data_IF_843703528165
#
_entry.id   IF_843703528165
#
_cell.length_a   1.000
_cell.length_b   1.000
_cell.length_c   1.000
_cell.angle_alpha   90.00
_cell.angle_beta   90.00
_cell.angle_gamma   90.00
#
_symmetry.space_group_name_H-M   'P 1'
#
loop_
_entity.id
_entity.type
_entity.pdbx_description
1 polymer ?
#
# COMPACT_ATOMS: atom_id res chain seq x y z
N UNK A 1 -24.34 8.04 7.24
CA UNK A 1 -23.82 7.55 6.08
C UNK A 1 -23.91 5.85 5.70
N UNK A 2 -24.45 5.81 4.79
CA UNK A 2 -25.04 4.38 4.69
C UNK A 2 -23.21 3.65 4.08
N UNK A 3 -23.28 2.37 4.93
CA UNK A 3 -21.77 1.75 4.90
C UNK A 3 -22.27 0.51 4.29
N UNK A 4 -22.00 -0.40 3.23
CA UNK A 4 -22.22 -1.64 2.07
C UNK A 4 -21.16 -2.49 2.42
N UNK A 5 -21.98 -3.75 2.76
CA UNK A 5 -21.35 -5.05 2.94
C UNK A 5 -21.36 -5.98 1.46
N UNK A 6 -20.44 -5.82 0.26
CA UNK A 6 -20.65 -6.73 -1.01
C UNK A 6 -20.47 -8.22 -0.93
N UNK A 7 -21.38 -9.22 -1.03
CA UNK A 7 -21.74 -10.13 -0.80
C UNK A 7 -21.15 -11.08 -2.57
N UNK A 8 -19.64 -11.68 -3.19
CA UNK A 8 -19.72 -11.85 -4.03
C UNK A 8 -20.18 -13.74 -3.76
N UNK A 9 -20.79 -14.61 -4.50
CA UNK A 9 -21.18 -15.58 -3.71
C UNK A 9 -20.94 -16.92 -5.47
N UNK A 10 -21.24 -18.12 -5.27
CA UNK A 10 -21.09 -18.86 -5.87
C UNK A 10 -22.26 -19.48 -6.77
N UNK A 11 -22.34 -18.56 -8.36
CA UNK A 11 -23.38 -19.26 -8.85
C UNK A 11 -23.91 -21.08 -9.29
N UNK A 12 -23.02 -21.20 -9.21
CA UNK A 12 -22.90 -22.98 -9.46
C UNK A 12 -23.95 -23.76 -7.80
N UNK A 13 -24.30 -23.03 -6.37
CA UNK A 13 -24.60 -23.77 -5.90
C UNK A 13 -26.09 -22.56 -4.73
N UNK A 14 -26.92 -22.65 -5.87
CA UNK A 14 -27.87 -21.36 -5.58
C UNK A 14 -28.43 -21.98 -4.06
N UNK A 15 -28.27 -23.05 -3.87
CA UNK A 15 -29.46 -22.99 -2.44
C UNK A 15 -28.41 -22.30 -1.20
N UNK A 16 -27.13 -22.83 -1.06
CA UNK A 16 -26.52 -22.37 -0.33
C UNK A 16 -25.93 -20.41 -0.33
N UNK A 17 -26.46 -19.95 -1.63
CA UNK A 17 -26.31 -18.62 -1.49
C UNK A 17 -27.56 -18.15 -0.91
N UNK A 18 -28.69 -18.77 -0.26
CA UNK A 18 -29.75 -18.49 -0.31
C UNK A 18 -29.69 -18.43 1.84
N UNK A 19 -29.23 -19.36 1.96
CA UNK A 19 -28.92 -19.49 3.32
C UNK A 19 -27.41 -18.58 3.41
N UNK A 20 -26.25 -18.30 2.79
CA UNK A 20 -25.26 -17.15 3.36
C UNK A 20 -26.11 -15.74 3.07
N UNK A 21 -26.85 -15.74 2.02
CA UNK A 21 -27.74 -14.40 2.29
C UNK A 21 -28.89 -13.97 3.34
N UNK A 22 -29.34 -15.22 3.91
CA UNK A 22 -29.92 -14.76 5.19
C UNK A 22 -29.11 -14.66 6.34
N UNK A 23 -27.75 -15.38 6.52
CA UNK A 23 -27.61 -14.92 7.85
C UNK A 23 -26.49 -14.04 7.32
N UNK A 24 -26.29 -13.50 6.61
CA UNK A 24 -25.64 -11.97 6.39
C UNK A 24 -26.77 -10.99 6.87
N UNK A 25 -28.13 -11.09 6.22
CA UNK A 25 -28.79 -10.34 6.28
C UNK A 25 -29.39 -10.20 8.04
N UNK A 26 -29.50 -11.23 8.57
CA UNK A 26 -30.00 -11.44 10.17
C UNK A 26 -28.53 -11.22 10.85
N UNK A 27 -27.28 -11.00 10.56
CA UNK A 27 -26.25 -10.35 11.22
C UNK A 27 -25.89 -9.17 11.30
N UNK A 28 -26.50 -8.61 9.84
CA UNK A 28 -26.33 -6.88 9.82
C UNK A 28 -27.88 -6.13 10.66
N UNK A 29 -28.67 -6.85 11.33
CA UNK A 29 -29.78 -6.64 11.65
C UNK A 29 -29.23 -5.77 13.10
N UNK A 30 -28.55 -7.61 13.65
CA UNK A 30 -27.84 -7.06 14.99
C UNK A 30 -26.46 -6.37 15.00
N UNK A 31 -25.51 -5.92 13.69
CA UNK A 31 -24.90 -4.71 13.76
C UNK A 31 -25.65 -3.38 13.83
N UNK A 32 -26.58 -3.32 13.16
CA UNK A 32 -27.29 -2.04 12.69
C UNK A 32 -28.10 -1.81 14.28
N UNK A 33 -28.44 -2.65 15.00
CA UNK A 33 -29.15 -2.44 16.09
C UNK A 33 -28.20 -2.59 17.42
N UNK A 34 -26.86 -2.58 17.31
CA UNK A 34 -25.79 -2.28 18.30
C UNK A 34 -24.90 -0.71 18.02
N UNK A 35 -24.72 -0.43 16.93
CA UNK A 35 -24.10 0.58 16.13
C UNK A 35 -25.30 1.93 16.51
N UNK A 36 -24.46 2.51 17.44
CA UNK A 36 -25.10 4.19 18.08
C UNK A 36 -25.40 5.13 16.30
N UNK A 37 -26.48 4.82 16.00
CA UNK A 37 -27.26 5.89 15.17
C UNK A 37 -26.50 6.58 14.21
N UNK A 38 -25.39 6.07 13.65
CA UNK A 38 -24.35 7.45 12.73
C UNK A 38 -24.28 6.90 11.11
N UNK A 39 -24.43 5.48 11.38
CA UNK A 39 -24.03 4.49 9.94
C UNK A 39 -25.59 3.53 9.78
N UNK A 40 -26.07 3.48 8.94
CA UNK A 40 -26.84 2.25 8.21
C UNK A 40 -25.92 1.58 7.48
N UNK A 41 -25.88 -0.01 8.02
CA UNK A 41 -24.82 -0.96 7.42
C UNK A 41 -26.18 -1.78 6.29
N UNK A 42 -25.90 -2.29 4.85
CA UNK A 42 -26.60 -2.50 3.91
C UNK A 42 -25.89 -3.60 3.00
N UNK A 43 -26.57 -4.59 3.39
CA UNK A 43 -26.09 -5.31 1.84
C UNK A 43 -26.56 -5.24 0.98
N UNK A 44 -25.45 -5.41 -0.32
CA UNK A 44 -25.40 -5.11 -1.72
C UNK A 44 -24.34 -6.43 -2.28
N UNK A 45 -24.85 -6.88 -3.64
CA UNK A 45 -24.74 -7.67 -4.54
C UNK A 45 -25.13 -7.56 -5.81
N UNK A 46 -24.82 -8.22 -6.79
CA UNK A 46 -24.92 -8.38 -8.52
C UNK A 46 -24.43 -6.80 -8.95
N UNK A 47 -25.51 -6.86 -9.85
CA UNK A 47 -25.98 -5.28 -10.21
C UNK A 47 -27.26 -4.70 -10.21
N UNK A 48 -27.81 -5.27 -8.62
CA UNK A 48 -28.51 -4.82 -6.93
C UNK A 48 -28.46 -3.11 -7.67
N UNK A 49 -29.84 -2.07 -7.19
CA UNK A 49 -30.03 -0.98 -7.71
C UNK A 49 -29.22 -0.09 -8.43
N UNK A 50 -28.49 -0.47 -10.07
CA UNK A 50 -28.17 -0.08 -10.63
C UNK A 50 -29.08 0.30 -11.94
N UNK A 51 -29.31 1.70 -11.94
CA UNK A 51 -29.90 1.83 -13.08
C UNK A 51 -30.10 1.64 -14.80
N UNK A 52 -30.96 1.27 -15.35
CA UNK A 52 -30.03 1.29 -16.98
C UNK A 52 -30.05 -0.24 -17.12
N UNK A 53 -29.40 -0.12 -18.40
CA UNK A 53 -28.53 -1.84 -18.77
C UNK A 53 -27.05 -1.07 -18.82
N UNK A 54 -26.39 -1.37 -17.28
CA UNK A 54 -25.12 -1.20 -16.98
C UNK A 54 -24.26 -2.65 -17.22
N UNK A 55 -22.68 -2.03 -18.28
CA UNK A 55 -21.85 -3.42 -17.91
C UNK A 55 -22.14 -4.07 -16.91
N UNK A 56 -22.65 -5.22 -16.75
CA UNK A 56 -22.57 -5.87 -15.28
C UNK A 56 -21.35 -6.25 -14.54
N UNK A 57 -20.34 -6.79 -15.08
CA UNK A 57 -18.99 -6.38 -14.97
C UNK A 57 -18.33 -5.22 -14.14
N UNK A 58 -18.36 -4.02 -15.25
CA UNK A 58 -18.02 -2.86 -14.99
C UNK A 58 -19.24 -2.62 -13.19
N UNK A 59 -20.31 -2.47 -13.10
CA UNK A 59 -21.07 -1.84 -12.36
C UNK A 59 -20.86 -3.00 -10.70
N UNK A 60 -20.54 -4.45 -11.19
CA UNK A 60 -20.04 -5.25 -9.70
C UNK A 60 -18.41 -4.73 -9.39
N UNK A 61 -17.57 -4.42 -10.31
CA UNK A 61 -16.15 -3.86 -10.48
C UNK A 61 -16.57 -1.99 -9.27
N UNK A 62 -17.57 -1.60 -9.76
CA UNK A 62 -17.63 -0.54 -8.85
C UNK A 62 -18.76 -0.05 -7.41
N UNK A 63 -18.78 -1.23 -7.63
CA UNK A 63 -19.62 -2.03 -6.57
C UNK A 63 -18.95 -2.38 -5.18
N UNK A 64 -18.09 -2.83 -5.56
CA UNK A 64 -16.85 -3.45 -4.88
C UNK A 64 -15.94 -2.55 -4.56
N UNK A 65 -15.71 -1.44 -5.47
CA UNK A 65 -14.81 -0.09 -4.82
C UNK A 65 -15.33 0.74 -3.60
N UNK A 66 -16.85 0.57 -3.89
CA UNK A 66 -17.47 1.33 -2.93
C UNK A 66 -17.62 1.21 -1.53
N UNK A 67 -17.47 -0.74 -1.29
CA UNK A 67 -18.17 -1.54 -0.08
C UNK A 67 -17.03 -1.32 0.84
N UNK A 68 -17.51 -1.22 1.95
CA UNK A 68 -16.96 -1.29 3.53
C UNK A 68 -16.06 -2.57 4.13
N UNK A 69 -17.08 -3.63 3.22
CA UNK A 69 -16.59 -4.93 3.94
C UNK A 69 -17.40 -5.98 2.79
N UNK A 70 -15.93 -6.90 2.11
CA UNK A 70 -16.32 -7.58 0.81
C UNK A 70 -16.32 -9.10 1.57
N UNK A 71 -17.46 -9.63 1.30
CA UNK A 71 -17.50 -11.05 1.64
C UNK A 71 -18.08 -12.07 0.28
N UNK A 72 -16.78 -13.32 0.73
CA UNK A 72 -16.59 -13.67 -0.67
C UNK A 72 -16.83 -15.44 -0.18
N UNK A 73 -17.88 -16.06 -0.90
CA UNK A 73 -17.90 -17.76 -0.94
C UNK A 73 -17.08 -18.37 -1.53
N UNK A 74 -15.75 -19.00 -1.00
CA UNK A 74 -15.04 -19.67 -1.67
C UNK A 74 -15.19 -21.08 -1.79
N UNK A 75 -16.55 -21.38 -1.60
CA UNK A 75 -16.92 -22.79 -1.45
C UNK A 75 -16.38 -23.70 -2.63
N UNK A 76 -15.53 -24.66 -2.84
CA UNK A 76 -15.65 -25.37 -3.91
C UNK A 76 -16.92 -26.38 -4.56
N UNK A 77 -16.51 -25.50 -6.06
CA UNK A 77 -17.73 -26.28 -7.18
C UNK A 77 -16.75 -27.27 -8.06
N UNK A 78 -17.85 -27.55 -8.57
CA UNK A 78 -17.10 -29.16 -9.44
C UNK A 78 -17.14 -28.14 -11.08
N UNK A 79 -15.72 -28.11 -11.76
CA UNK A 79 -16.08 -28.09 -12.95
C UNK A 79 -15.16 -29.00 -13.48
N UNK A 80 -15.95 -29.67 -14.34
CA UNK A 80 -15.48 -31.16 -15.34
C UNK A 80 -15.11 -30.67 -16.21
N UNK A 81 -13.76 -30.69 -16.38
CA UNK A 81 -12.85 -29.97 -18.21
C UNK A 81 -12.50 -31.32 -18.52
N UNK A 82 -12.42 -31.52 -19.29
CA UNK A 82 -11.89 -32.76 -20.44
C UNK A 82 -11.76 -34.09 -19.61
N UNK A 83 -12.43 -34.10 -19.21
CA UNK A 83 -13.06 -35.57 -17.96
C UNK A 83 -12.13 -35.71 -16.73
N UNK A 84 -11.28 -34.58 -16.75
CA UNK A 84 -10.82 -34.30 -14.97
C UNK A 84 -11.47 -33.29 -14.26
N UNK A 85 -12.62 -34.49 -13.24
CA UNK A 85 -12.84 -33.20 -12.53
C UNK A 85 -11.83 -32.52 -11.28
N UNK A 86 -12.11 -31.03 -11.41
CA UNK A 86 -11.07 -30.14 -10.56
C UNK A 86 -12.09 -29.56 -9.99
N UNK A 87 -11.90 -29.52 -8.74
CA UNK A 87 -12.41 -28.51 -7.40
C UNK A 87 -12.07 -26.93 -7.33
N UNK A 88 -12.61 -26.19 -7.52
CA UNK A 88 -12.34 -24.92 -7.13
C UNK A 88 -13.54 -23.86 -7.06
N UNK A 89 -13.28 -22.75 -6.79
CA UNK A 89 -14.42 -21.99 -6.64
C UNK A 89 -14.84 -21.17 -7.77
N UNK A 90 -15.70 -20.71 -8.08
CA UNK A 90 -15.97 -20.28 -9.44
C UNK A 90 -15.17 -19.02 -9.67
N UNK A 91 -14.86 -19.29 -10.89
CA UNK A 91 -13.71 -17.83 -11.17
C UNK A 91 -14.61 -16.78 -10.99
N UNK A 92 -15.55 -16.42 -11.95
CA UNK A 92 -15.87 -14.78 -11.32
C UNK A 92 -15.64 -14.48 -9.92
N UNK A 93 -16.19 -15.17 -9.19
CA UNK A 93 -16.00 -15.10 -7.14
C UNK A 93 -14.40 -14.69 -7.20
N UNK A 94 -13.47 -15.60 -7.89
CA UNK A 94 -12.15 -14.93 -7.32
C UNK A 94 -11.80 -14.16 -8.42
N UNK A 95 -12.21 -13.43 -9.63
CA UNK A 95 -11.57 -12.30 -10.17
C UNK A 95 -12.70 -11.01 -9.29
N UNK A 96 -13.71 -10.95 -8.58
CA UNK A 96 -14.26 -10.41 -7.71
C UNK A 96 -13.62 -10.15 -6.11
N UNK A 97 -12.58 -11.61 -5.93
CA UNK A 97 -12.45 -11.52 -4.98
C UNK A 97 -10.62 -10.87 -4.83
N UNK A 98 -10.17 -11.39 -6.09
CA UNK A 98 -8.82 -10.63 -6.51
C UNK A 98 -8.90 -8.70 -6.64
N UNK A 99 -10.01 -8.32 -6.79
CA UNK A 99 -10.11 -7.04 -6.91
C UNK A 99 -10.33 -6.33 -6.07
N UNK A 100 -11.63 -7.11 -5.08
CA UNK A 100 -11.51 -6.12 -3.56
C UNK A 100 -10.22 -6.22 -3.25
N UNK A 101 -9.02 -7.76 -3.04
CA UNK A 101 -8.02 -7.74 -2.55
C UNK A 101 -7.16 -6.27 -2.78
N UNK A 102 -6.91 -5.88 -4.08
CA UNK A 102 -6.56 -4.69 -4.80
C UNK A 102 -6.87 -3.56 -4.20
N UNK A 103 -8.09 -3.28 -3.99
CA UNK A 103 -8.97 -2.27 -3.57
C UNK A 103 -9.00 -2.32 -2.12
N UNK A 104 -9.40 -2.85 -1.67
CA UNK A 104 -10.31 -2.74 -0.11
C UNK A 104 -9.02 -3.40 1.10
N UNK A 105 -8.08 -4.39 0.82
CA UNK A 105 -7.07 -4.81 1.35
C UNK A 105 -7.70 -6.30 2.09
N UNK A 106 -6.80 -7.02 2.68
CA UNK A 106 -7.38 -8.19 3.18
C UNK A 106 -8.06 -7.99 4.47
N UNK A 107 -7.92 -7.26 5.29
CA UNK A 107 -8.50 -6.38 6.46
C UNK A 107 -9.71 -6.40 6.66
N UNK A 108 -10.12 -6.28 5.42
CA UNK A 108 -11.68 -6.00 5.11
C UNK A 108 -12.38 -7.28 4.25
N UNK A 109 -11.92 -7.77 4.26
CA UNK A 109 -12.56 -9.34 3.18
C UNK A 109 -12.99 -10.63 3.94
N UNK A 110 -14.09 -11.11 4.25
CA UNK A 110 -14.01 -12.26 4.48
C UNK A 110 -14.27 -13.13 3.51
N UNK A 111 -13.89 -14.48 4.26
CA UNK A 111 -14.05 -15.69 3.18
C UNK A 111 -14.99 -16.52 3.40
N UNK A 112 -15.85 -17.34 3.36
CA UNK A 112 -16.77 -18.20 3.68
C UNK A 112 -16.18 -19.77 3.02
N UNK A 113 -16.38 -20.60 3.63
CA UNK A 113 -16.14 -21.73 3.21
C UNK A 113 -17.51 -22.71 3.56
N UNK A 114 -18.14 -23.13 3.16
CA UNK A 114 -18.83 -24.34 3.72
C UNK A 114 -18.14 -26.27 3.28
N UNK A 115 -18.12 -26.74 4.39
CA UNK A 115 -17.35 -27.97 4.96
C UNK A 115 -18.31 -28.59 4.50
N UNK A 116 -19.22 -28.49 4.15
CA UNK A 116 -20.24 -29.69 3.28
C UNK A 116 -19.61 -30.36 1.88
N UNK A 117 -19.23 -29.08 1.35
CA UNK A 117 -18.45 -29.13 -0.30
C UNK A 117 -16.87 -29.29 -0.39
N UNK A 118 -16.40 -30.10 0.97
CA UNK A 118 -14.85 -30.08 1.23
C UNK A 118 -14.46 -29.70 2.24
N UNK A 119 -12.76 -29.92 2.39
CA UNK A 119 -12.44 -29.09 3.21
C UNK A 119 -11.29 -27.48 2.72
N UNK A 120 -11.21 -26.25 3.69
CA UNK A 120 -10.32 -25.57 3.37
C UNK A 120 -8.89 -25.87 2.71
N UNK A 121 -8.02 -26.82 3.19
CA UNK A 121 -6.67 -27.33 2.82
C UNK A 121 -6.84 -27.56 1.50
N UNK A 122 -8.11 -28.25 0.46
CA UNK A 122 -7.87 -28.40 -1.14
C UNK A 122 -8.58 -27.10 -1.86
N UNK A 123 -8.85 -26.36 -1.28
CA UNK A 123 -8.55 -24.42 -1.98
C UNK A 123 -7.19 -24.28 -2.53
N UNK A 124 -7.35 -23.63 -3.62
CA UNK A 124 -6.23 -22.91 -4.65
C UNK A 124 -4.81 -22.07 -3.57
N UNK A 125 -4.00 -22.38 -3.38
CA UNK A 125 -2.68 -21.87 -2.93
C UNK A 125 -2.93 -20.91 -2.21
N UNK A 126 -3.05 -20.00 -3.24
CA UNK A 126 -3.32 -18.67 -3.03
C UNK A 126 -4.47 -18.09 -1.31
N UNK A 127 -5.62 -18.98 -1.61
CA UNK A 127 -6.76 -18.90 -0.67
C UNK A 127 -6.21 -19.45 0.95
N UNK A 128 -5.54 -20.62 0.78
CA UNK A 128 -5.01 -21.43 2.01
C UNK A 128 -4.45 -20.73 2.95
N UNK A 129 -3.38 -19.66 2.64
CA UNK A 129 -2.63 -18.64 3.39
C UNK A 129 -3.90 -17.63 4.11
N UNK A 130 -4.89 -17.50 3.64
CA UNK A 130 -5.69 -16.49 4.22
C UNK A 130 -6.98 -17.31 4.93
N UNK A 131 -7.27 -16.68 6.54
CA UNK A 131 -8.35 -17.12 7.41
C UNK A 131 -9.69 -17.34 6.69
N UNK A 132 -10.43 -18.27 6.79
CA UNK A 132 -11.76 -18.80 6.27
C UNK A 132 -12.53 -18.73 7.15
N UNK A 133 -13.83 -18.63 7.07
CA UNK A 133 -15.15 -18.72 8.28
C UNK A 133 -15.74 -20.14 7.65
N UNK A 134 -15.48 -21.32 8.31
CA UNK A 134 -15.58 -22.04 8.00
C UNK A 134 -17.13 -22.61 8.86
N UNK A 135 -18.31 -22.81 7.89
CA UNK A 135 -19.48 -23.14 8.27
C UNK A 135 -20.21 -24.41 7.60
N UNK A 136 -20.91 -25.11 8.18
CA UNK A 136 -22.14 -26.26 7.49
C UNK A 136 -23.40 -25.64 7.12
N UNK A 137 -23.60 -25.64 5.80
CA UNK A 137 -25.00 -25.04 5.23
C UNK A 137 -26.08 -25.98 5.73
N UNK A 138 -25.76 -27.26 5.71
CA UNK A 138 -26.81 -29.01 6.21
C UNK A 138 -27.17 -28.74 7.15
N UNK A 139 -26.62 -27.78 8.45
CA UNK A 139 -27.13 -27.82 9.35
C UNK A 139 -27.52 -26.20 10.86
N UNK A 140 -28.75 -26.77 11.01
CA UNK A 140 -29.47 -24.94 12.12
C UNK A 140 -28.06 -25.14 12.65
N UNK A 141 -27.29 -25.88 13.32
CA UNK A 141 -26.34 -25.23 14.17
C UNK A 141 -25.30 -24.45 13.30
N UNK A 142 -24.70 -25.01 12.30
CA UNK A 142 -24.05 -24.65 11.06
C UNK A 142 -23.68 -23.18 10.83
N UNK A 143 -25.65 -23.01 10.32
CA UNK A 143 -26.21 -21.95 9.79
C UNK A 143 -25.55 -20.57 11.17
N UNK A 144 -25.92 -20.86 12.34
CA UNK A 144 -26.19 -20.30 13.55
C UNK A 144 -24.56 -19.70 13.98
N UNK A 145 -24.16 -20.71 13.64
CA UNK A 145 -21.93 -20.65 13.59
C UNK A 145 -22.15 -19.38 12.85
N UNK A 146 -22.43 -19.80 11.62
CA UNK A 146 -22.25 -18.85 10.67
C UNK A 146 -22.68 -17.14 10.67
N UNK A 147 -23.75 -16.83 11.36
CA UNK A 147 -24.33 -15.93 11.50
C UNK A 147 -23.72 -14.94 12.86
N UNK A 148 -23.30 -15.65 13.29
CA UNK A 148 -22.77 -15.09 14.84
C UNK A 148 -21.14 -14.64 14.09
N UNK A 149 -20.52 -15.74 13.65
CA UNK A 149 -19.16 -15.49 12.71
C UNK A 149 -18.96 -14.25 11.58
N UNK A 150 -19.61 -13.50 10.85
CA UNK A 150 -20.67 -12.56 10.45
C UNK A 150 -20.76 -11.53 11.25
N UNK A 151 -21.62 -11.54 12.38
CA UNK A 151 -21.73 -10.50 13.33
C UNK A 151 -20.73 -9.91 13.90
N UNK A 152 -19.33 -11.00 14.98
CA UNK A 152 -18.60 -10.09 15.40
C UNK A 152 -17.58 -9.73 14.39
N UNK A 153 -17.17 -10.53 13.13
CA UNK A 153 -16.13 -10.10 12.50
C UNK A 153 -16.82 -9.24 11.52
N UNK A 154 -17.46 -8.50 10.89
CA UNK A 154 -18.21 -7.19 10.72
C UNK A 154 -18.32 -6.46 11.93
N UNK A 155 -18.83 -6.61 12.63
CA UNK A 155 -18.47 -5.38 13.67
C UNK A 155 -16.95 -4.81 13.96
N UNK A 156 -16.30 -6.12 14.14
CA UNK A 156 -14.71 -5.82 14.46
C UNK A 156 -13.81 -4.90 12.88
N UNK A 157 -14.56 -5.78 11.97
CA UNK A 157 -13.89 -4.68 10.78
C UNK A 157 -14.63 -3.01 10.95
N UNK A 158 -15.71 -2.85 10.92
CA UNK A 158 -16.33 -1.91 11.15
C UNK A 158 -16.17 -0.75 12.43
N UNK A 159 -15.84 -1.24 13.27
CA UNK A 159 -15.26 -0.84 14.47
C UNK A 159 -13.43 -0.12 14.10
N UNK A 160 -12.83 -1.25 13.62
CA UNK A 160 -11.48 -1.06 13.37
C UNK A 160 -11.13 -0.23 11.41
N UNK A 161 -12.44 -0.18 11.36
CA UNK A 161 -12.87 1.00 9.81
C UNK A 161 -12.65 2.33 10.24
N UNK A 162 -11.43 2.98 10.03
CA UNK A 162 -11.24 4.56 10.28
C UNK A 162 -12.33 4.66 9.02
N UNK A 163 -13.21 6.44 9.29
CA UNK A 163 -14.08 6.75 8.16
C UNK A 163 -13.60 6.35 7.07
N UNK A 164 -14.97 6.18 6.31
CA UNK A 164 -14.52 5.35 5.31
C UNK A 164 -13.08 5.73 3.92
N UNK A 165 -12.29 5.32 3.81
CA UNK A 165 -11.63 5.01 2.81
C UNK A 165 -11.78 4.02 2.29
N UNK A 166 -12.22 4.15 0.82
CA UNK A 166 -11.72 3.45 -0.41
C UNK A 166 -12.58 4.32 -1.80
N UNK A 167 -12.14 4.96 -2.71
CA UNK A 167 -11.26 5.14 -3.80
C UNK A 167 -10.26 5.48 -4.08
N UNK A 168 -9.88 4.45 -5.26
CA UNK A 168 -8.19 4.71 -5.57
C UNK A 168 -8.13 5.89 -6.17
N UNK A 169 -6.37 6.47 -5.51
CA UNK A 169 -6.44 7.87 -5.52
C UNK A 169 -6.49 8.32 -6.97
N UNK A 170 -7.09 9.86 -7.21
CA UNK A 170 -6.42 10.33 -7.96
C UNK A 170 -5.96 11.29 -7.01
N UNK A 171 -5.90 11.37 -5.74
CA UNK A 171 -4.69 12.34 -5.42
C UNK A 171 -3.82 12.17 -4.20
N UNK A 172 -2.82 12.41 -4.83
CA UNK A 172 -1.44 12.42 -4.35
C UNK A 172 -1.46 13.84 -3.44
N UNK A 173 -1.02 13.56 -2.09
CA UNK A 173 -1.05 14.41 -0.81
C UNK A 173 0.30 14.80 -0.45
N UNK A 174 1.01 16.15 -0.94
CA UNK A 174 2.11 16.55 -0.58
C UNK A 174 2.17 17.81 0.74
N UNK A 175 2.61 17.16 1.55
CA UNK A 175 3.04 18.56 3.19
C UNK A 175 4.08 18.93 2.88
N UNK A 176 3.95 20.11 2.96
CA UNK A 176 5.56 20.96 3.24
C UNK A 176 5.10 21.93 3.96
N UNK A 177 6.60 22.18 4.93
CA UNK A 177 6.36 23.42 5.59
C UNK A 177 7.53 24.16 5.15
N UNK A 178 7.63 25.73 5.57
CA UNK A 178 8.40 26.44 5.10
C UNK A 178 8.66 27.33 6.31
N UNK A 179 9.70 28.14 6.52
CA UNK A 179 9.88 29.26 7.53
C UNK A 179 9.29 30.73 6.26
N UNK A 180 8.26 31.26 6.98
CA UNK A 180 7.81 32.49 5.98
C UNK A 180 8.72 33.83 6.35
N UNK A 181 8.49 33.98 7.46
CA UNK A 181 8.99 35.35 8.23
C UNK A 181 9.22 35.45 9.31
N UNK A 182 9.73 36.37 10.12
CA UNK A 182 10.41 36.79 11.51
C UNK A 182 9.74 38.44 11.33
N UNK A 183 8.64 37.99 12.59
CA UNK A 183 7.81 38.99 12.69
C UNK A 183 7.83 39.43 14.75
N UNK A 184 8.37 40.87 14.83
CA UNK A 184 8.42 41.32 16.18
C UNK A 184 9.23 39.88 17.11
N UNK A 185 10.02 39.45 16.75
CA UNK A 185 11.06 38.44 17.38
C UNK A 185 10.38 37.18 17.59
N UNK A 186 9.36 36.74 17.10
CA UNK A 186 8.59 35.51 16.72
C UNK A 186 8.81 34.96 15.34
N UNK A 187 8.95 33.54 14.96
CA UNK A 187 9.45 32.93 13.76
C UNK A 187 7.99 32.16 13.42
N UNK A 188 7.45 32.72 12.24
CA UNK A 188 6.54 32.35 11.82
C UNK A 188 6.56 30.88 10.99
N UNK A 189 5.83 30.25 11.03
CA UNK A 189 5.97 28.78 10.21
C UNK A 189 4.74 28.10 9.36
N UNK A 190 4.81 28.14 8.22
CA UNK A 190 3.71 28.32 6.93
C UNK A 190 3.57 26.46 6.90
N UNK A 191 2.63 25.65 7.23
CA UNK A 191 1.97 24.34 6.78
C UNK A 191 0.99 24.56 5.27
N UNK A 192 1.74 24.07 4.46
CA UNK A 192 1.03 23.64 3.39
C UNK A 192 1.07 22.24 2.31
N UNK A 193 -0.35 21.99 2.41
CA UNK A 193 -0.92 20.70 1.90
C UNK A 193 -1.29 21.18 0.52
N UNK A 194 -0.27 19.92 -0.06
CA UNK A 194 -0.73 20.03 -1.96
C UNK A 194 -1.60 18.88 -2.32
N UNK A 195 -2.45 18.94 -3.07
CA UNK A 195 -2.88 18.04 -4.06
C UNK A 195 -2.14 18.11 -5.04
N UNK A 196 -2.04 16.85 -5.74
CA UNK A 196 -1.98 16.31 -7.12
C UNK A 196 -2.93 15.17 -7.59
N UNK A 197 -3.38 16.00 -8.65
CA UNK A 197 -4.39 15.28 -9.17
C UNK A 197 -3.66 13.62 -10.13
N UNK A 198 -3.42 12.77 -9.48
CA UNK A 198 -3.16 11.62 -10.17
C UNK A 198 -3.87 10.53 -11.18
N UNK A 199 -5.04 10.86 -11.29
CA UNK A 199 -6.32 10.64 -12.43
C UNK A 199 -6.36 11.25 -13.51
N UNK A 200 -7.37 10.93 -14.46
CA UNK A 200 -8.00 11.30 -15.38
C UNK A 200 -9.34 11.61 -15.76
N UNK A 201 -9.85 12.02 -14.26
CA UNK A 201 -10.97 13.01 -14.29
C UNK A 201 -10.64 14.60 -13.32
N UNK A 202 -11.31 15.77 -13.95
CA UNK A 202 -11.52 16.38 -13.27
C UNK A 202 -11.97 16.71 -11.42
N UNK A 203 -10.82 17.14 -10.45
CA UNK A 203 -11.68 17.44 -8.91
C UNK A 203 -12.22 18.47 -9.15
N UNK A 204 -13.82 18.59 -9.19
CA UNK A 204 -14.48 19.42 -9.20
C UNK A 204 -15.55 19.63 -8.19
N UNK A 205 -15.07 18.99 -7.22
CA UNK A 205 -16.29 18.59 -5.66
C UNK A 205 -15.19 17.36 -4.64
N UNK A 206 -14.70 18.60 -4.03
CA UNK A 206 -13.22 17.65 -2.98
C UNK A 206 -13.86 18.90 -1.68
N UNK A 207 -13.31 18.36 -0.95
CA UNK A 207 -12.81 18.79 0.46
C UNK A 207 -11.20 18.38 0.99
N UNK A 208 -10.76 19.20 1.93
CA UNK A 208 -9.82 18.40 2.72
C UNK A 208 -9.97 18.75 3.99
N UNK A 209 -9.80 17.66 5.02
CA UNK A 209 -9.40 17.87 6.64
C UNK A 209 -8.30 17.70 7.25
N UNK A 210 -7.65 18.01 7.25
CA UNK A 210 -6.06 18.42 8.23
C UNK A 210 -6.46 18.77 9.85
N UNK A 211 -5.74 17.62 10.24
CA UNK A 211 -6.22 17.66 12.02
C UNK A 211 -4.76 17.78 12.56
N UNK A 212 -4.87 18.75 13.35
CA UNK A 212 -3.21 19.39 14.01
C UNK A 212 -3.23 19.12 15.45
N UNK A 213 -2.18 19.14 15.88
CA UNK A 213 -1.92 19.55 17.71
C UNK A 213 -3.02 20.63 17.74
N UNK A 214 -3.68 20.91 18.94
CA UNK A 214 -4.45 22.00 19.57
C UNK A 214 -3.10 23.00 19.82
N UNK A 215 -2.17 22.67 20.40
CA UNK A 215 -1.35 23.29 21.15
C UNK A 215 -0.77 24.61 20.06
N UNK A 216 -0.77 24.41 18.71
CA UNK A 216 -0.24 24.96 17.39
C UNK A 216 -1.47 26.13 17.81
N UNK A 217 -1.58 27.42 18.12
CA UNK A 217 -2.64 28.31 17.57
C UNK A 217 -2.27 29.26 16.68
N UNK A 218 -3.35 29.36 15.94
CA UNK A 218 -3.79 29.73 14.66
C UNK A 218 -4.39 30.97 14.34
N UNK A 219 -4.35 32.23 14.15
CA UNK A 219 -5.08 32.93 13.43
C UNK A 219 -6.10 31.99 12.04
N UNK A 220 -7.23 32.36 12.31
CA UNK A 220 -8.18 31.06 11.17
C UNK A 220 -8.11 32.12 9.61
N UNK A 221 -7.28 31.95 9.01
CA UNK A 221 -7.36 32.73 7.15
C UNK A 221 -8.99 32.60 6.60
N UNK A 222 -9.21 33.36 6.24
CA UNK A 222 -10.54 33.62 5.09
C UNK A 222 -10.87 32.00 4.58
N UNK A 223 -11.81 31.24 4.75
CA UNK A 223 -12.33 29.90 3.89
C UNK A 223 -11.91 28.63 5.02
N UNK A 224 -11.35 28.85 5.71
CA UNK A 224 -10.70 27.40 6.64
C UNK A 224 -11.74 27.70 7.96
N UNK A 225 -12.96 26.49 8.47
CA UNK A 225 -13.71 26.39 9.32
C UNK A 225 -12.97 25.26 10.41
N UNK A 226 -13.28 25.75 11.17
CA UNK A 226 -12.72 24.31 12.37
C UNK A 226 -13.82 23.71 12.44
N UNK A 227 -13.64 21.97 12.22
CA UNK A 227 -15.00 20.89 12.39
C UNK A 227 -14.75 20.79 13.95
N UNK A 228 -16.08 21.10 14.95
CA UNK A 228 -16.55 21.41 16.06
C UNK A 228 -16.54 19.93 16.60
N UNK A 229 -17.42 19.30 15.73
CA UNK A 229 -17.77 18.19 16.35
C UNK A 229 -16.47 16.92 16.49
N UNK A 230 -15.85 17.34 15.98
CA UNK A 230 -13.90 16.49 15.58
C UNK A 230 -13.24 16.94 16.21
N UNK A 231 -13.71 18.10 17.16
CA UNK A 231 -11.74 18.77 17.39
C UNK A 231 -12.01 18.71 19.05
N UNK A 232 -10.64 18.27 19.86
CA UNK A 232 -11.01 18.20 21.61
C UNK A 232 -9.82 18.96 22.20
N UNK A 233 -9.29 18.62 22.96
CA UNK A 233 -7.92 19.39 24.16
C UNK A 233 -6.91 19.22 23.50
N UNK A 234 -6.79 18.39 22.62
CA UNK A 234 -5.74 17.58 22.05
C UNK A 234 -5.41 18.07 20.54
N UNK A 235 -6.67 17.61 19.84
CA UNK A 235 -6.36 18.05 18.12
C UNK A 235 -7.51 18.86 17.88
N UNK A 236 -7.42 19.86 16.93
CA UNK A 236 -8.01 20.99 15.85
C UNK A 236 -7.95 20.07 14.87
N UNK A 237 -9.37 20.07 14.29
CA UNK A 237 -9.55 19.54 12.60
C UNK A 237 -9.91 20.84 11.95
N UNK A 238 -9.27 21.09 10.52
CA UNK A 238 -9.57 22.31 10.45
C UNK A 238 -10.28 21.77 8.70
N UNK A 239 -11.09 22.04 8.24
CA UNK A 239 -11.78 21.53 7.12
C UNK A 239 -11.59 22.69 6.49
N UNK A 240 -11.47 22.36 4.44
CA UNK A 240 -11.42 23.03 3.73
C UNK A 240 -12.07 22.23 2.64
N UNK A 241 -13.15 22.83 1.73
CA UNK A 241 -14.32 22.90 0.99
C UNK A 241 -13.92 23.08 -0.75
N UNK A 242 -13.73 22.85 -1.83
CA UNK A 242 -13.51 23.51 -2.90
C UNK A 242 -14.73 24.58 -3.37
N UNK A 243 -15.90 25.20 -2.64
CA UNK A 243 -16.55 26.08 -2.70
C UNK A 243 -15.79 27.48 -1.79
N UNK A 244 -15.34 27.08 -0.62
CA UNK A 244 -14.29 28.02 -0.04
C UNK A 244 -12.65 28.28 -0.32
N UNK A 245 -12.53 27.20 -1.75
CA UNK A 245 -11.44 27.21 -1.91
C UNK A 245 -11.32 28.38 -3.30
N UNK A 246 -10.42 29.40 -3.32
CA UNK A 246 -10.13 30.19 -4.24
C UNK A 246 -9.73 30.33 -5.45
N UNK A 247 -9.06 28.47 -5.64
CA UNK A 247 -8.75 28.09 -6.86
C UNK A 247 -9.87 27.34 -7.85
N UNK A 248 -9.16 26.97 -9.02
CA UNK A 248 -9.86 26.04 -9.84
C UNK A 248 -10.29 24.98 -9.26
N UNK A 249 -10.99 23.66 -10.12
CA UNK A 249 -11.04 22.47 -9.78
C UNK A 249 -9.66 21.91 -10.04
N UNK A 250 -9.37 20.89 -9.76
CA UNK A 250 -7.78 20.39 -10.05
C UNK A 250 -7.82 19.45 -11.20
N UNK A 251 -7.35 19.72 -12.14
CA UNK A 251 -6.91 19.25 -13.38
C UNK A 251 -6.08 17.68 -13.21
N UNK A 252 -6.35 17.03 -14.32
CA UNK A 252 -5.28 15.62 -14.57
C UNK A 252 -3.72 16.14 -14.18
N UNK A 253 -3.17 15.55 -13.40
CA UNK A 253 -1.55 15.78 -13.44
C UNK A 253 -1.24 17.15 -12.71
N UNK A 254 -2.47 17.89 -12.29
CA UNK A 254 -1.63 19.12 -11.72
C UNK A 254 -2.06 19.00 -10.49
N UNK A 255 -0.93 19.85 -9.76
CA UNK A 255 -0.50 19.76 -8.51
C UNK A 255 -1.83 21.36 -7.75
N UNK A 256 -2.47 21.18 -7.39
CA UNK A 256 -3.18 22.44 -6.68
C UNK A 256 -2.58 22.74 -5.40
N UNK A 257 -2.52 23.97 -4.58
CA UNK A 257 -1.97 23.91 -3.15
C UNK A 257 -3.91 24.17 -2.12
N UNK A 258 -3.50 23.35 -1.36
CA UNK A 258 -5.67 23.30 -1.06
C UNK A 258 -5.74 23.36 0.34
N UNK A 259 -4.75 23.81 1.18
CA UNK A 259 -4.45 24.10 2.29
C UNK A 259 -3.17 24.93 3.09
N UNK A 260 -3.57 25.97 3.61
CA UNK A 260 -2.13 27.14 3.90
C UNK A 260 -2.40 27.16 5.53
N UNK A 261 -1.35 26.79 6.72
CA UNK A 261 -1.53 27.08 8.12
C UNK A 261 -0.33 28.02 8.52
N UNK A 262 -0.83 28.92 8.83
CA UNK A 262 0.33 29.45 9.54
C UNK A 262 0.36 29.87 10.96
N UNK A 263 1.35 29.30 11.68
CA UNK A 263 1.30 28.99 13.10
C UNK A 263 2.88 29.80 13.55
N UNK A 264 2.71 30.38 15.07
CA UNK A 264 3.50 31.13 15.53
C UNK A 264 4.10 29.94 16.45
N UNK A 265 5.79 30.38 16.58
CA UNK A 265 6.51 29.95 17.94
C UNK A 265 6.48 30.61 18.59
N UNK A 266 5.72 30.68 19.74
CA UNK A 266 5.96 31.87 20.60
C UNK A 266 7.34 32.18 21.71
N UNK A 267 7.06 30.61 22.21
CA UNK A 267 8.24 30.58 23.38
C UNK A 267 9.21 29.09 23.11
N UNK A 268 10.30 29.56 23.53
CA UNK A 268 11.01 28.06 23.88
C UNK A 268 10.57 26.42 24.34
N UNK A 269 9.34 26.76 25.07
CA UNK A 269 8.75 25.34 25.28
C UNK A 269 8.04 24.95 24.61
N UNK A 270 7.73 25.99 23.14
CA UNK A 270 7.18 24.89 22.21
C UNK A 270 7.99 24.29 21.35
N UNK A 271 7.12 23.05 20.79
CA UNK A 271 7.65 21.93 19.93
C UNK A 271 8.85 22.51 19.06
N UNK A 272 9.93 22.33 18.32
CA UNK A 272 10.71 23.03 17.31
C UNK A 272 9.51 22.12 16.17
N UNK A 273 9.76 23.05 14.67
CA UNK A 273 8.99 22.41 13.87
C UNK A 273 8.91 21.43 13.24
N UNK A 274 10.34 20.52 13.52
CA UNK A 274 10.68 19.19 12.86
C UNK A 274 10.14 18.29 14.22
N UNK A 275 9.72 18.67 15.54
CA UNK A 275 8.93 17.89 16.46
C UNK A 275 7.47 18.08 15.94
N UNK A 276 6.80 18.87 15.83
CA UNK A 276 5.81 19.33 15.04
C UNK A 276 5.12 18.27 13.83
N UNK A 277 6.10 18.43 13.08
CA UNK A 277 5.96 17.17 12.06
C UNK A 277 5.97 16.17 12.64
N UNK A 278 7.41 15.58 13.47
CA UNK A 278 6.95 14.75 14.05
C UNK A 278 5.53 13.94 14.77
N UNK A 279 4.78 15.06 15.12
CA UNK A 279 3.60 14.70 15.81
C UNK A 279 2.06 14.06 14.91
N UNK A 280 1.89 13.21 14.93
CA UNK A 280 0.78 13.13 13.84
C UNK A 280 -0.61 13.65 13.61
N UNK A 281 0.01 14.50 12.25
CA UNK A 281 -0.91 15.50 11.16
C UNK A 281 -1.22 14.45 10.83
N UNK A 282 -2.81 14.51 10.44
CA UNK A 282 -3.38 13.87 9.51
C UNK A 282 -4.21 14.49 8.57
N UNK A 283 -4.21 14.14 7.24
CA UNK A 283 -4.92 14.99 6.41
C UNK A 283 -5.22 13.88 5.66
N UNK A 284 -6.37 14.11 5.31
CA UNK A 284 -8.12 13.47 4.80
C UNK A 284 -8.32 13.69 3.81
N UNK A 285 -8.53 13.65 2.59
CA UNK A 285 -8.98 14.38 1.39
C UNK A 285 -10.20 13.15 0.75
N UNK A 286 -11.39 14.06 0.68
CA UNK A 286 -12.66 13.77 -0.10
C UNK A 286 -12.99 14.08 -1.62
N UNK A 287 -13.23 13.36 -1.73
CA UNK A 287 -14.39 13.71 -3.49
C UNK A 287 -15.48 13.68 -3.18
N UNK A 288 -16.12 14.76 -3.06
CA UNK A 288 -17.75 14.65 -2.85
C UNK A 288 -17.81 14.61 -1.18
N UNK A 289 -18.72 13.17 -0.63
CA UNK A 289 -18.62 12.95 0.20
C UNK A 289 -17.73 12.09 0.78
N UNK A 290 -16.50 11.23 -0.47
CA UNK A 290 -16.08 9.79 -0.33
C UNK A 290 -14.73 10.37 0.18
N UNK A 291 -14.16 9.74 0.88
CA UNK A 291 -13.02 10.13 1.20
C UNK A 291 -12.02 8.59 0.79
N UNK A 292 -10.95 9.34 0.55
CA UNK A 292 -9.58 9.26 -0.31
C UNK A 292 -7.96 8.33 0.28
N UNK A 293 -7.84 7.60 -0.18
CA UNK A 293 -6.90 6.94 0.30
C UNK A 293 -5.28 8.10 0.03
N UNK A 294 -4.99 8.82 0.61
CA UNK A 294 -3.74 9.33 0.30
C UNK A 294 -1.91 8.73 -0.23
N UNK A 295 -1.45 9.13 -1.21
CA UNK A 295 -0.49 8.67 -1.19
C UNK A 295 0.51 9.71 -0.29
N UNK A 296 0.61 8.93 0.64
CA UNK A 296 1.61 9.88 1.41
C UNK A 296 3.03 9.71 1.06
N UNK A 297 3.70 10.53 0.67
CA UNK A 297 5.33 10.81 0.53
C UNK A 297 5.81 10.89 1.86
N UNK A 298 6.41 10.19 2.33
CA UNK A 298 7.64 9.99 3.56
C UNK A 298 8.74 11.63 2.70
N UNK A 299 8.56 12.67 2.76
CA UNK A 299 9.27 13.17 1.91
C UNK A 299 11.05 13.60 3.19
N UNK A 300 12.62 12.96 2.91
CA UNK A 300 13.38 13.08 4.09
C UNK A 300 13.50 14.39 3.62
N UNK A 301 14.07 14.78 4.75
CA UNK A 301 14.45 15.68 5.62
C UNK A 301 15.55 16.36 4.60
N UNK A 302 15.76 17.62 4.61
CA UNK A 302 17.18 18.63 4.17
C UNK A 302 18.51 17.90 4.61
N UNK A 303 18.68 18.43 5.97
CA UNK A 303 19.47 17.47 6.62
C UNK A 303 20.17 16.35 6.15
N UNK A 304 18.98 15.19 6.40
CA UNK A 304 19.04 13.89 6.08
C UNK A 304 19.77 13.95 5.19
N UNK A 305 19.21 14.56 3.28
CA UNK A 305 19.56 14.39 2.53
C UNK A 305 21.05 14.77 2.20
N UNK A 306 21.73 15.82 2.96
CA UNK A 306 22.50 17.19 2.82
C UNK A 306 23.96 15.95 3.92
N UNK A 307 23.41 15.03 4.92
CA UNK A 307 24.24 14.19 5.71
C UNK A 307 24.63 12.74 4.29
N UNK A 308 23.68 12.34 3.75
CA UNK A 308 23.32 11.16 2.97
C UNK A 308 24.69 11.40 1.94
N UNK A 309 24.14 12.94 0.98
CA UNK A 309 25.16 13.77 0.33
C UNK A 309 26.56 13.20 0.52
N UNK A 310 26.93 13.95 1.90
CA UNK A 310 28.42 13.99 2.57
C UNK A 310 28.91 12.92 2.58
N UNK A 311 28.36 11.56 3.41
CA UNK A 311 28.69 10.36 3.14
C UNK A 311 29.11 9.98 1.45
N UNK A 312 28.86 10.38 0.64
CA UNK A 312 29.00 9.78 -0.77
C UNK A 312 30.10 10.72 -1.14
N UNK A 313 30.51 11.88 -0.63
CA UNK A 313 31.91 12.92 -1.16
C UNK A 313 32.90 12.20 -0.11
N UNK A 314 33.27 11.22 0.59
CA UNK A 314 33.61 10.48 1.61
C UNK A 314 35.03 10.22 0.50
N UNK A 315 36.30 10.05 0.53
CA UNK A 315 37.61 9.34 -0.31
C UNK A 315 37.11 7.59 -0.64
N UNK A 316 36.78 7.06 -1.08
CA UNK A 316 37.05 5.62 -1.84
C UNK A 316 35.44 5.37 -1.54
N UNK A 317 34.57 6.45 -1.36
CA UNK A 317 33.00 5.82 -0.95
C UNK A 317 32.30 6.15 -2.17
N UNK A 318 31.96 4.57 -2.51
CA UNK A 318 30.82 4.86 -3.75
C UNK A 318 29.22 4.88 -3.88
N UNK A 319 28.72 5.56 -4.44
CA UNK A 319 27.54 5.94 -4.38
C UNK A 319 26.11 4.73 -4.02
N UNK A 320 26.62 3.81 -4.57
CA UNK A 320 25.89 1.93 -4.53
C UNK A 320 25.78 1.96 -2.83
N UNK A 321 27.53 1.70 -2.17
CA UNK A 321 27.62 1.41 -0.82
C UNK A 321 26.77 2.12 0.42
N UNK A 322 26.73 3.69 -0.29
CA UNK A 322 25.81 4.47 0.88
C UNK A 322 24.57 4.36 0.43
N UNK A 323 24.36 4.11 -0.67
CA UNK A 323 22.74 3.78 -1.08
C UNK A 323 22.16 2.18 0.28
N UNK A 324 22.80 1.20 -0.55
CA UNK A 324 22.86 -0.03 0.88
C UNK A 324 22.62 0.36 1.80
N UNK A 325 23.57 1.02 2.68
CA UNK A 325 23.80 1.45 4.08
C UNK A 325 22.83 2.73 4.92
N UNK A 326 21.94 3.62 3.93
CA UNK A 326 21.01 4.23 4.13
C UNK A 326 19.82 3.18 3.59
N UNK A 327 19.59 2.26 3.66
CA UNK A 327 18.39 1.67 2.82
C UNK A 327 17.48 2.70 1.75
N UNK A 328 18.25 2.69 0.87
CA UNK A 328 17.81 3.75 -0.29
C UNK A 328 18.19 3.30 -1.95
N UNK A 329 17.40 3.63 -2.63
CA UNK A 329 17.79 3.53 -4.22
C UNK A 329 18.90 3.89 -4.72
N UNK A 330 20.30 3.53 -5.56
CA UNK A 330 21.25 4.67 -5.65
C UNK A 330 21.23 5.70 -6.34
N UNK A 331 19.99 6.11 -7.54
CA UNK A 331 19.57 6.63 -7.91
C UNK A 331 19.35 7.95 -7.34
N UNK A 332 18.65 8.08 -5.75
CA UNK A 332 18.08 9.02 -5.14
C UNK A 332 18.97 9.67 -4.81
N UNK A 333 20.59 9.14 -4.47
CA UNK A 333 21.80 9.85 -3.63
C UNK A 333 21.96 10.64 -5.27
N UNK A 334 22.21 10.04 -6.17
CA UNK A 334 22.52 10.79 -7.01
C UNK A 334 21.81 11.77 -7.80
N UNK A 335 20.52 11.98 -7.51
CA UNK A 335 19.98 13.03 -7.75
C UNK A 335 20.12 13.55 -6.44
N UNK A 336 19.84 13.78 -5.45
CA UNK A 336 20.29 14.60 -4.37
C UNK A 336 21.65 15.44 -4.29
N UNK A 337 22.68 14.66 -5.14
CA UNK A 337 24.17 14.94 -5.26
C UNK A 337 23.77 16.26 -6.30
N UNK A 338 23.26 16.35 -7.48
CA UNK A 338 22.83 17.23 -8.18
C UNK A 338 21.37 18.35 -7.57
N UNK A 339 21.10 17.75 -6.82
CA UNK A 339 19.80 19.05 -6.24
C UNK A 339 21.12 19.76 -5.10
N UNK A 340 21.92 19.61 -4.65
CA UNK A 340 22.48 20.17 -3.62
C UNK A 340 23.45 21.11 -4.29
N UNK A 341 24.45 20.72 -5.21
CA UNK A 341 25.51 21.26 -6.23
C UNK A 341 24.71 22.17 -7.03
N UNK A 342 23.50 22.14 -7.45
CA UNK A 342 22.50 23.18 -8.21
C UNK A 342 21.74 24.12 -7.34
N UNK A 343 21.99 23.96 -5.84
CA UNK A 343 21.76 25.01 -4.77
C UNK A 343 20.37 24.70 -4.16
N UNK A 344 19.62 24.12 -4.51
CA UNK A 344 18.00 23.77 -4.12
C UNK A 344 17.43 23.21 -2.64
N UNK A 345 19.05 22.08 -2.49
CA UNK A 345 18.67 21.68 -0.66
C UNK A 345 19.73 22.21 -0.13
N UNK A 346 19.67 23.48 0.76
CA UNK A 346 20.04 24.55 1.66
C UNK A 346 20.13 24.11 3.43
N UNK A 347 21.34 24.06 3.90
CA UNK A 347 20.71 23.94 5.67
C UNK A 347 21.92 23.56 6.51
N UNK A 348 22.32 23.79 7.62
CA UNK A 348 23.73 23.53 8.35
C UNK A 348 23.39 22.20 8.76
N UNK A 349 24.81 21.28 8.37
CA UNK A 349 24.75 20.14 8.65
C UNK A 349 25.10 19.78 10.24
N UNK A 350 24.64 18.60 11.01
CA UNK A 350 24.78 18.26 12.79
C UNK A 350 26.38 18.52 12.84
N UNK A 351 26.78 18.81 13.93
CA UNK A 351 27.58 18.80 14.01
C UNK A 351 28.93 17.59 14.33
N UNK A 352 27.73 16.36 14.83
CA UNK A 352 28.38 14.97 14.86
C UNK A 352 28.00 14.08 13.51
N UNK A 353 28.93 13.33 13.22
CA UNK A 353 28.68 12.38 11.97
C UNK A 353 28.37 11.04 12.35
N UNK A 354 27.71 10.78 11.87
CA UNK A 354 27.07 9.05 12.20
C UNK A 354 28.37 8.18 12.03
N UNK A 355 28.32 7.29 12.99
CA UNK A 355 29.42 6.15 13.16
C UNK A 355 29.03 5.12 11.86
N UNK A 356 29.47 5.76 10.53
CA UNK A 356 29.60 4.61 9.26
C UNK A 356 30.38 3.28 9.13
N UNK A 357 29.88 2.14 9.00
CA UNK A 357 30.42 1.13 8.55
C UNK A 357 31.74 0.94 7.46
N UNK A 358 32.57 1.50 7.87
CA UNK A 358 33.98 2.32 6.75
C UNK A 358 35.04 1.29 6.45
N UNK A 359 35.29 0.21 6.84
CA UNK A 359 36.29 -0.47 6.80
C UNK A 359 36.08 -2.14 6.73
N UNK A 360 35.07 -2.83 7.87
CA UNK A 360 34.70 -4.01 7.84
C UNK A 360 33.95 -4.01 5.93
N UNK A 361 33.58 -3.45 6.10
CA UNK A 361 32.23 -3.62 4.68
C UNK A 361 33.00 -3.27 3.20
N UNK A 362 34.33 -2.43 3.14
CA UNK A 362 34.97 -2.26 2.30
C UNK A 362 36.19 -4.23 2.04
N UNK A 363 36.56 -4.15 3.35
CA UNK A 363 37.50 -5.27 3.34
C UNK A 363 36.36 -6.40 2.98
N UNK A 364 35.15 -6.34 3.21
CA UNK A 364 34.16 -7.53 2.53
C UNK A 364 34.17 -7.37 1.20
N UNK A 365 34.12 -6.16 0.40
CA UNK A 365 33.97 -6.43 -0.55
C UNK A 365 35.55 -6.33 -1.50
N UNK A 366 36.48 -6.17 -1.45
CA UNK A 366 37.57 -6.59 -1.79
C UNK A 366 38.05 -8.27 -1.83
N UNK A 367 37.80 -8.59 -0.53
CA UNK A 367 37.53 -10.44 -0.66
C UNK A 367 36.80 -10.93 -1.45
N UNK A 368 35.41 -10.33 -1.63
CA UNK A 368 34.20 -11.01 -2.79
C UNK A 368 35.15 -11.10 -4.23
N UNK A 369 35.99 -9.77 -4.77
CA UNK A 369 36.14 -10.02 -5.73
C UNK A 369 37.84 -10.27 -5.73
N UNK A 370 38.12 -10.58 -5.23
CA UNK A 370 39.80 -11.31 -5.19
C UNK A 370 38.84 -12.97 -5.38
N UNK A 371 38.15 -13.19 -4.44
CA UNK A 371 37.17 -14.96 -4.48
C UNK A 371 37.00 -14.80 -5.82
N UNK A 372 36.36 -14.20 -6.70
CA UNK A 372 36.07 -14.13 -8.03
C UNK A 372 36.52 -14.32 -9.14
N UNK A 373 38.01 -13.55 -9.03
CA UNK A 373 39.15 -13.71 -10.06
C UNK A 373 39.33 -15.13 -9.77
N UNK A 374 39.60 -15.34 -8.45
CA UNK A 374 40.54 -16.95 -8.38
C UNK A 374 39.43 -18.13 -8.98
N UNK A 375 37.99 -17.58 -8.67
CA UNK A 375 37.70 -18.90 -9.78
C UNK A 375 37.16 -18.75 -10.64
N UNK A 376 37.51 -18.32 -11.74
CA UNK A 376 37.31 -17.45 -13.60
C UNK A 376 39.02 -18.09 -13.63
N UNK A 377 40.12 -17.91 -12.91
CA UNK A 377 41.23 -18.71 -12.93
C UNK A 377 41.37 -20.43 -12.66
N UNK A 378 40.85 -20.56 -11.65
CA UNK A 378 40.36 -22.13 -11.46
C UNK A 378 39.50 -22.50 -12.91
N UNK A 379 38.65 -22.38 -13.20
CA UNK A 379 37.43 -22.49 -14.65
C UNK A 379 38.18 -22.50 -15.53
N UNK A 380 39.38 -21.66 -15.52
CA UNK A 380 40.40 -21.45 -17.19
C UNK A 380 41.21 -22.41 -16.86
N UNK A 381 41.99 -23.15 -15.47
CA UNK A 381 42.93 -24.27 -15.71
C UNK A 381 42.25 -25.45 -16.06
N UNK A 382 41.18 -25.71 -15.14
CA UNK A 382 40.22 -27.18 -15.20
C UNK A 382 39.78 -27.10 -16.82
N UNK A 383 39.30 -26.05 -17.61
CA UNK A 383 38.85 -25.86 -19.28
C UNK A 383 40.79 -26.61 -19.72
N UNK A 384 41.55 -25.93 -19.62
CA UNK A 384 42.75 -26.30 -20.19
C UNK A 384 43.26 -28.14 -19.42
N UNK A 385 43.19 -28.04 -17.90
CA UNK A 385 43.88 -29.64 -18.32
C UNK A 385 42.13 -30.68 -18.80
N UNK A 386 41.75 -30.32 -18.97
CA UNK A 386 40.24 -31.13 -20.29
C UNK A 386 41.02 -31.29 -21.46
N UNK A 387 41.52 -30.05 -21.98
CA UNK A 387 41.36 -30.04 -23.18
C UNK A 387 43.47 -30.61 -23.49
N UNK A 388 43.97 -30.87 -22.71
CA UNK A 388 45.61 -31.83 -22.69
C UNK A 388 45.53 -32.92 -22.57
N UNK A 389 44.42 -33.73 -21.68
CA UNK A 389 44.14 -34.94 -21.53
C UNK A 389 43.21 -35.65 -22.57
N UNK A 390 42.58 -34.49 -23.23
CA UNK A 390 41.79 -35.32 -24.40
C UNK A 390 43.08 -35.70 -25.96
N UNK A 391 44.11 -34.48 -25.88
CA UNK A 391 44.96 -34.74 -26.69
C UNK A 391 45.80 -35.91 -26.53
N UNK A 392 46.33 -36.02 -25.16
CA UNK A 392 46.79 -37.36 -24.55
C UNK A 392 46.36 -38.84 -25.37
N UNK A 393 44.94 -39.01 -25.18
CA UNK A 393 44.28 -40.03 -26.02
C UNK A 393 44.23 -40.29 -27.24
N UNK A 394 44.86 -39.08 -28.00
CA UNK A 394 45.24 -39.56 -29.65
C UNK A 394 46.53 -39.58 -30.10
N UNK A 395 47.23 -40.32 -29.19
CA UNK A 395 48.52 -40.87 -30.20
C UNK A 395 48.66 -42.03 -29.31
N UNK A 396 48.45 -42.84 -30.40
CA UNK A 396 48.81 -44.38 -30.47
C UNK A 396 50.87 -44.75 -30.58
N UNK A 397 50.90 -45.58 -29.86
CA UNK A 397 52.64 -45.96 -30.66
C UNK A 397 52.47 -46.30 -31.64
N UNK A 398 53.39 -46.33 -32.88
CA UNK A 398 53.67 -46.71 -34.00
C UNK A 398 54.42 -48.07 -33.44
N UNK A 399 53.68 -49.43 -33.79
CA UNK A 399 54.45 -50.48 -34.28
C UNK A 399 54.52 -50.62 -35.84
N UNK A 400 55.62 -51.10 -36.27
CA UNK A 400 55.71 -51.47 -37.35
C UNK A 400 55.80 -53.16 -37.73
N UNK A 401 55.10 -53.26 -38.50
CA UNK A 401 55.61 -55.21 -38.76
C UNK A 401 56.72 -55.04 -40.07
N UNK A 402 57.17 -56.05 -39.60
CA UNK A 402 58.16 -56.55 -40.57
C UNK A 402 57.52 -57.42 -41.47
N UNK A 403 57.87 -57.69 -43.16
CA UNK A 403 57.54 -58.40 -44.06
C UNK A 403 57.30 -59.71 -43.87
N UNK A 404 56.75 -60.73 -44.47
CA UNK A 404 57.16 -61.65 -44.71
C UNK A 404 57.60 -61.95 -46.53
N UNK A 405 58.88 -62.72 -46.55
CA UNK A 405 59.39 -63.31 -47.49
C UNK A 405 58.31 -64.64 -47.93
N UNK A 406 58.22 -65.06 -49.35
CA UNK A 406 57.27 -65.87 -49.71
C UNK A 406 57.72 -67.25 -49.95
N UNK A 407 57.26 -68.16 -51.13
CA UNK A 407 55.72 -68.22 -50.99
C UNK A 407 55.22 -69.66 -50.66
#
# INVERSE_FOLDING_TARGET
>A
MRVTVFLSWQSDTPAERVHIEQALTDALRVVNGTTAASREVALDRDTKDVPGAPSIFRAILEKIDQCSVFVADVSLTYQRTHGVARRSPNPNVLTELGYALKCLGSERILLLFNSTLGKPEELPFDLRAHAVVAFDCGSPEGLQILRDELTDRISTILRALPLPSHVQPPVRVLLTTRQDQVLQGKIQHRLEVRAENTGHEVLADWSVEVAVPTAIRIPTDAGTFIVSGRTDSTTTVYRLTQENYTGHPIYPGETAKVFSLLYWMADPSTPKAEDVLAMPIAVSFFIGTRRIALHRIRKYSDAFKLTAVRMTQLPGMQVKTVAAGLDLHPFMLSRWRKEVRDGVIRGRLPRRAPAGPSRELAQLQALEHAHALLQEEHDLLRKAIRFCSVRRQKRSPSSTPSAPRTP
#
